data_IF_491850964390
#
_entry.id   IF_491850964390
#
_cell.length_a   1.000
_cell.length_b   1.000
_cell.length_c   1.000
_cell.angle_alpha   90.00
_cell.angle_beta   90.00
_cell.angle_gamma   90.00
#
_symmetry.space_group_name_H-M   'P 1'
#
loop_
_entity.id
_entity.type
_entity.pdbx_description
1 polymer ?
#
# COMPACT_ATOMS: atom_id res chain seq x y z
N UNK A 1 45.48 -13.45 13.95
CA UNK A 1 44.08 -13.30 12.92
C UNK A 1 43.59 -12.24 12.94
N UNK A 2 43.43 -10.95 12.57
CA UNK A 2 42.56 -9.87 12.92
C UNK A 2 41.29 -10.23 12.30
N UNK A 3 40.23 -10.65 12.89
CA UNK A 3 38.75 -11.10 12.53
C UNK A 3 38.02 -9.31 12.23
N UNK A 4 38.06 -8.96 11.29
CA UNK A 4 37.48 -8.00 11.20
C UNK A 4 35.69 -8.36 11.10
N UNK A 5 35.41 -7.82 12.75
CA UNK A 5 33.91 -8.14 12.25
C UNK A 5 33.29 -6.85 11.77
N UNK A 6 32.75 -7.12 11.00
CA UNK A 6 31.29 -6.55 10.18
C UNK A 6 30.62 -6.50 10.56
N UNK A 7 29.66 -5.50 10.75
CA UNK A 7 28.70 -5.55 11.24
C UNK A 7 27.60 -5.51 10.00
N UNK A 8 26.79 -6.03 9.88
CA UNK A 8 25.72 -6.48 8.28
C UNK A 8 24.06 -6.18 8.94
N UNK A 9 23.40 -5.05 8.41
CA UNK A 9 22.03 -4.89 8.39
C UNK A 9 21.37 -5.29 7.58
N UNK A 10 20.39 -6.09 7.50
CA UNK A 10 19.47 -6.28 6.43
C UNK A 10 18.64 -5.08 6.78
N UNK A 11 17.92 -4.72 4.82
CA UNK A 11 16.97 -3.52 5.23
C UNK A 11 15.78 -3.67 4.89
N UNK A 12 14.86 -3.32 5.62
CA UNK A 12 13.54 -3.19 5.88
C UNK A 12 12.81 -2.26 4.75
N UNK A 13 13.62 -1.46 3.96
CA UNK A 13 12.87 -0.94 2.67
C UNK A 13 13.76 -0.56 1.85
N UNK A 14 13.60 -0.20 0.43
CA UNK A 14 14.11 0.10 -0.45
C UNK A 14 13.82 1.49 -0.90
N UNK A 15 12.77 2.30 0.04
CA UNK A 15 13.02 3.78 -0.62
C UNK A 15 13.77 4.88 0.16
N UNK A 16 14.99 5.04 1.14
CA UNK A 16 15.68 5.87 1.23
C UNK A 16 16.54 5.94 -0.08
N UNK A 17 16.99 4.74 -0.09
CA UNK A 17 17.94 4.55 -1.24
C UNK A 17 17.34 5.13 -2.40
N UNK A 18 16.57 4.72 -3.05
CA UNK A 18 16.14 5.03 -4.24
C UNK A 18 15.22 6.56 -4.21
N UNK A 19 15.24 7.38 -3.20
CA UNK A 19 15.37 8.30 -2.92
C UNK A 19 16.39 9.60 -2.59
N UNK A 20 17.56 8.60 -2.46
CA UNK A 20 18.69 9.30 -3.40
C UNK A 20 18.78 9.30 -4.17
N UNK A 21 18.71 8.60 -5.10
CA UNK A 21 19.06 8.60 -6.48
C UNK A 21 18.30 9.26 -7.31
N UNK A 22 16.72 9.69 -7.38
CA UNK A 22 16.03 10.92 -7.00
C UNK A 22 16.90 12.28 -6.64
N UNK A 23 17.44 12.41 -5.51
CA UNK A 23 17.86 13.85 -5.47
C UNK A 23 19.30 13.91 -6.04
N UNK A 24 20.22 12.64 -6.93
CA UNK A 24 21.34 12.45 -7.35
C UNK A 24 20.75 13.11 -8.98
N UNK A 25 19.41 13.35 -9.40
CA UNK A 25 19.03 13.60 -10.74
C UNK A 25 18.96 12.27 -11.47
N UNK A 26 18.27 11.04 -10.76
CA UNK A 26 17.85 10.23 -11.57
C UNK A 26 16.07 10.39 -11.94
N UNK A 27 15.41 10.80 -12.61
CA UNK A 27 14.24 11.12 -12.75
C UNK A 27 13.04 10.11 -12.78
N UNK A 28 13.31 8.49 -13.14
CA UNK A 28 12.87 7.60 -12.69
C UNK A 28 13.29 6.75 -12.16
N UNK A 29 13.32 5.54 -11.31
CA UNK A 29 13.95 4.49 -10.50
C UNK A 29 12.45 3.73 -9.68
N UNK A 30 13.19 2.18 -9.97
CA UNK A 30 12.74 1.31 -9.84
C UNK A 30 13.68 0.22 -8.88
N UNK A 31 13.07 -0.78 -8.19
CA UNK A 31 14.05 -1.59 -7.57
C UNK A 31 12.84 -2.56 -6.96
N UNK A 32 13.56 -4.29 -7.71
CA UNK A 32 12.45 -5.51 -7.28
C UNK A 32 13.45 -6.04 -6.51
N UNK A 33 13.54 -6.29 -5.13
CA UNK A 33 14.45 -6.94 -4.09
C UNK A 33 13.97 -7.37 -2.70
N UNK A 34 14.46 -8.12 -2.43
CA UNK A 34 13.98 -8.55 -0.78
C UNK A 34 14.40 -7.73 0.29
N UNK A 35 13.17 -7.32 1.11
CA UNK A 35 13.50 -6.30 2.30
C UNK A 35 12.70 -7.43 3.65
N UNK A 36 13.00 -7.07 4.79
CA UNK A 36 13.58 -7.96 5.70
C UNK A 36 12.58 -7.43 7.30
N UNK A 37 11.97 -7.60 7.48
CA UNK A 37 10.87 -7.23 8.83
C UNK A 37 11.02 -8.19 10.42
N UNK A 38 10.87 -7.49 11.14
CA UNK A 38 10.55 -8.56 12.10
C UNK A 38 8.75 -8.19 12.55
N UNK A 39 8.26 -8.56 12.00
CA UNK A 39 6.63 -8.74 12.42
C UNK A 39 6.47 -10.33 12.65
N UNK A 40 5.56 -10.25 13.45
CA UNK A 40 4.91 -11.81 13.78
C UNK A 40 4.67 -12.37 12.47
N UNK A 41 4.36 -13.76 12.76
CA UNK A 41 4.43 -14.47 11.30
C UNK A 41 2.68 -14.95 11.36
N UNK A 42 2.21 -14.88 10.51
CA UNK A 42 0.99 -15.36 10.29
C UNK A 42 0.95 -15.99 9.05
N UNK A 43 0.04 -15.76 8.25
CA UNK A 43 -0.59 -16.64 7.10
C UNK A 43 -0.36 -15.43 5.86
N UNK A 44 -0.38 -13.58 6.44
CA UNK A 44 0.08 -12.93 5.29
C UNK A 44 1.46 -12.17 5.78
N UNK A 45 2.08 -12.12 6.67
CA UNK A 45 3.15 -12.04 7.67
C UNK A 45 4.46 -12.77 7.29
N UNK A 46 5.64 -12.36 6.51
CA UNK A 46 6.39 -13.33 6.01
C UNK A 46 7.71 -12.30 6.62
N UNK A 47 8.47 -12.49 7.29
CA UNK A 47 9.84 -11.81 7.70
C UNK A 47 10.93 -11.10 6.67
N UNK A 48 10.82 -12.08 5.56
CA UNK A 48 10.93 -11.99 4.19
C UNK A 48 10.34 -11.62 3.39
N UNK A 49 10.27 -10.78 2.36
CA UNK A 49 9.30 -10.79 1.43
C UNK A 49 9.51 -10.08 0.13
N UNK A 50 9.64 -9.92 -1.47
CA UNK A 50 10.42 -9.71 -1.93
C UNK A 50 9.19 -8.15 -2.49
N UNK A 51 10.02 -7.33 -2.30
CA UNK A 51 9.47 -5.84 -2.71
C UNK A 51 9.61 -5.21 -3.68
N UNK A 52 8.38 -4.40 -4.58
CA UNK A 52 9.11 -3.58 -5.92
C UNK A 52 8.68 -2.14 -5.28
N UNK A 53 9.43 -1.47 -5.35
CA UNK A 53 9.59 -0.02 -5.27
C UNK A 53 9.77 0.96 -6.55
N UNK A 54 9.16 2.39 -6.72
CA UNK A 54 9.55 2.73 -8.03
C UNK A 54 8.61 4.45 -7.35
N UNK A 55 9.82 5.24 -8.25
CA UNK A 55 9.78 6.84 -7.85
C UNK A 55 10.46 7.59 -9.18
N UNK A 56 9.48 8.42 -9.40
CA UNK A 56 9.38 9.39 -10.36
C UNK A 56 9.36 10.63 -9.58
N UNK A 57 10.03 11.69 -10.29
CA UNK A 57 10.13 12.90 -10.39
C UNK A 57 9.17 13.80 -11.26
N UNK A 58 9.18 15.07 -10.75
CA UNK A 58 8.11 15.96 -11.62
C UNK A 58 6.69 15.36 -11.91
N UNK A 59 6.48 14.54 -11.05
CA UNK A 59 4.80 13.86 -10.98
C UNK A 59 4.06 14.27 -9.52
N UNK A 60 3.04 14.02 -9.77
CA UNK A 60 1.98 13.89 -8.85
C UNK A 60 1.41 12.33 -8.56
N UNK A 61 0.77 12.08 -7.63
CA UNK A 61 -0.29 10.96 -7.16
C UNK A 61 -1.26 10.61 -8.47
N UNK A 62 -1.67 11.77 -8.97
CA UNK A 62 -1.99 11.23 -10.78
C UNK A 62 -1.60 10.58 -11.49
N UNK A 63 -0.33 11.07 -11.52
CA UNK A 63 0.73 10.12 -12.47
C UNK A 63 1.06 8.90 -11.91
N UNK A 64 1.11 8.99 -10.90
CA UNK A 64 1.48 7.51 -9.97
C UNK A 64 -0.03 6.62 -10.27
N UNK A 65 -0.50 6.76 -10.13
CA UNK A 65 -2.13 6.02 -10.40
C UNK A 65 -1.71 5.82 -11.89
N UNK A 66 -1.84 6.78 -13.08
CA UNK A 66 -1.82 6.36 -14.25
C UNK A 66 -0.57 5.61 -14.61
N UNK A 67 0.83 5.58 -13.59
CA UNK A 67 1.60 4.85 -13.67
C UNK A 67 1.16 3.25 -13.43
N UNK A 68 0.67 2.84 -11.92
CA UNK A 68 0.12 1.52 -11.65
C UNK A 68 -0.72 1.11 -12.78
N UNK A 69 -1.55 1.69 -13.33
CA UNK A 69 -3.32 1.30 -13.97
C UNK A 69 -1.98 0.58 -15.45
N UNK A 70 -1.49 1.51 -16.17
CA UNK A 70 -0.40 1.04 -16.77
C UNK A 70 0.45 0.09 -17.06
N UNK A 71 1.03 -0.05 -15.56
CA UNK A 71 1.89 -1.36 -15.29
C UNK A 71 0.98 -2.79 -14.88
N UNK A 72 -0.30 -2.87 -14.51
CA UNK A 72 -1.22 -3.99 -14.26
C UNK A 72 -1.23 -4.39 -15.89
N UNK A 73 -1.48 -3.29 -16.52
CA UNK A 73 -2.66 -3.99 -17.95
C UNK A 73 -1.22 -4.46 -18.83
N UNK A 74 0.04 -3.61 -18.94
CA UNK A 74 0.95 -4.18 -19.85
C UNK A 74 1.49 -5.51 -19.40
N UNK A 75 2.04 -5.56 -18.06
CA UNK A 75 2.26 -7.32 -17.09
C UNK A 75 0.84 -8.11 -17.66
N UNK A 76 -0.43 -7.74 -17.74
CA UNK A 76 -1.03 -8.51 -17.48
C UNK A 76 -1.40 -9.04 -19.33
N UNK A 77 -0.89 -8.17 -19.66
CA UNK A 77 -1.06 -8.52 -21.56
C UNK A 77 0.33 -9.69 -21.77
N UNK A 78 1.27 -9.09 -21.16
CA UNK A 78 3.25 -9.49 -21.31
C UNK A 78 2.94 -11.24 -21.29
N UNK A 79 2.34 -11.05 -19.68
CA UNK A 79 2.78 -12.19 -19.49
C UNK A 79 1.25 -13.51 -19.30
N UNK A 80 0.07 -12.75 -19.65
CA UNK A 80 -0.74 -13.93 -19.72
C UNK A 80 -1.31 -13.55 -21.28
N UNK A 81 -1.23 -12.48 -22.43
CA UNK A 81 -1.58 -12.55 -23.28
C UNK A 81 -3.03 -11.70 -23.67
N UNK A 82 -3.59 -11.79 -22.16
CA UNK A 82 -4.98 -11.04 -22.04
C UNK A 82 -5.07 -9.91 -20.54
N UNK A 83 -5.73 -8.73 -20.82
CA UNK A 83 -6.25 -8.36 -19.38
C UNK A 83 -7.42 -8.85 -19.40
N UNK A 84 -8.02 -9.80 -19.29
CA UNK A 84 -9.40 -10.74 -18.81
C UNK A 84 -8.65 -11.19 -17.84
N UNK A 85 -8.79 -11.66 -16.60
CA UNK A 85 -8.20 -12.47 -15.59
C UNK A 85 -8.97 -12.68 -14.36
N UNK A 86 -8.84 -14.35 -14.06
CA UNK A 86 -9.50 -14.72 -12.89
C UNK A 86 -8.46 -14.58 -11.66
N UNK A 87 -9.04 -14.15 -10.58
CA UNK A 87 -8.29 -14.27 -9.50
C UNK A 87 -8.77 -14.65 -8.56
N UNK A 88 -8.86 -15.54 -7.50
CA UNK A 88 -9.61 -15.92 -6.58
C UNK A 88 -11.34 -16.26 -6.51
N UNK A 89 -11.58 -16.47 -7.91
CA UNK A 89 -12.90 -16.80 -8.74
C UNK A 89 -13.79 -15.51 -9.01
N UNK A 90 -13.36 -14.72 -8.85
CA UNK A 90 -13.59 -13.12 -9.40
C UNK A 90 -13.03 -12.78 -10.95
N UNK A 91 -13.45 -12.54 -12.09
CA UNK A 91 -13.56 -12.02 -13.01
C UNK A 91 -13.42 -11.04 -13.04
N UNK A 92 -12.41 -10.35 -13.55
CA UNK A 92 -11.59 -8.41 -13.99
C UNK A 92 -11.00 -8.18 -15.17
N UNK A 93 -11.43 -7.43 -16.14
CA UNK A 93 -10.77 -6.69 -16.59
C UNK A 93 -9.94 -5.71 -16.60
N UNK A 94 -8.37 -5.85 -16.73
CA UNK A 94 -7.27 -5.02 -16.45
C UNK A 94 -7.12 -3.84 -17.74
N UNK A 95 -7.83 -4.18 -18.77
CA UNK A 95 -7.98 -3.39 -19.52
C UNK A 95 -8.89 -1.88 -19.78
N UNK A 96 -9.71 -2.19 -18.42
CA UNK A 96 -10.91 -1.07 -18.15
C UNK A 96 -10.23 0.10 -17.54
N UNK A 97 -10.58 1.13 -17.33
CA UNK A 97 -10.20 1.93 -16.44
C UNK A 97 -10.50 1.98 -15.00
N UNK A 98 -9.46 2.06 -14.19
CA UNK A 98 -9.45 1.69 -12.64
C UNK A 98 -10.10 2.68 -11.97
N UNK A 99 -11.12 2.67 -11.80
CA UNK A 99 -11.83 3.35 -10.32
C UNK A 99 -10.89 4.16 -9.36
N UNK A 100 -11.08 5.12 -9.62
CA UNK A 100 -10.30 6.50 -8.52
C UNK A 100 -10.92 7.05 -7.05
N UNK A 101 -11.04 6.73 -6.13
CA UNK A 101 -11.97 6.58 -5.04
C UNK A 101 -11.28 7.20 -4.14
N UNK A 102 -11.95 8.42 -3.42
CA UNK A 102 -11.11 8.61 -2.42
C UNK A 102 -10.78 6.89 -0.74
N UNK A 103 -10.20 7.23 0.31
CA UNK A 103 -10.43 6.41 1.05
C UNK A 103 -11.69 6.56 1.89
N UNK A 104 -12.04 7.98 1.98
CA UNK A 104 -13.81 8.00 3.14
C UNK A 104 -14.73 7.64 1.90
N UNK A 105 -15.01 8.23 0.58
CA UNK A 105 -15.57 7.46 -0.32
C UNK A 105 -16.39 6.08 -0.94
N UNK A 106 -14.58 5.08 -0.23
CA UNK A 106 -14.65 3.73 -0.47
C UNK A 106 -15.11 2.86 0.86
N UNK A 107 -15.27 3.62 1.58
CA UNK A 107 -15.95 3.18 2.87
C UNK A 107 -17.43 3.77 3.12
N UNK A 108 -17.79 4.41 2.90
CA UNK A 108 -18.96 4.86 2.64
C UNK A 108 -19.40 4.20 1.09
N UNK A 109 -19.47 3.82 0.33
CA UNK A 109 -19.71 3.23 -0.65
C UNK A 109 -19.53 1.53 -0.01
N UNK A 110 -18.83 1.27 0.52
CA UNK A 110 -18.75 -0.13 0.62
C UNK A 110 -19.09 -0.93 1.95
N UNK A 111 -18.93 0.40 2.92
CA UNK A 111 -19.46 -0.14 4.50
C UNK A 111 -20.85 0.75 5.00
N UNK A 112 -21.13 1.28 4.07
CA UNK A 112 -22.71 2.26 4.12
C UNK A 112 -22.11 3.52 5.27
N UNK A 113 -20.58 3.92 5.67
CA UNK A 113 -20.46 4.44 6.79
C UNK A 113 -19.80 5.81 6.16
N UNK A 114 -20.62 7.25 6.80
CA UNK A 114 -20.02 8.68 6.19
C UNK A 114 -19.03 8.91 7.09
N UNK A 115 -17.62 8.93 6.85
CA UNK A 115 -17.08 9.68 8.20
C UNK A 115 -16.90 11.05 7.87
N UNK A 116 -17.71 12.10 6.87
CA UNK A 116 -18.05 13.05 7.10
C UNK A 116 -18.88 13.98 8.20
N UNK A 117 -19.75 12.46 8.36
CA UNK A 117 -20.73 12.56 9.53
C UNK A 117 -20.55 12.54 10.94
N UNK A 118 -19.12 12.19 10.97
CA UNK A 118 -18.76 11.72 12.23
C UNK A 118 -17.85 12.76 13.24
N UNK A 119 -18.16 13.35 14.53
CA UNK A 119 -17.62 14.73 14.34
C UNK A 119 -16.88 14.21 16.06
N UNK A 120 -17.15 13.13 16.41
CA UNK A 120 -16.88 12.77 18.04
C UNK A 120 -16.26 11.17 17.65
N UNK A 121 -15.72 10.90 18.99
CA UNK A 121 -15.37 10.16 19.42
C UNK A 121 -15.77 8.88 19.73
N UNK A 122 -17.32 9.26 20.68
CA UNK A 122 -18.15 8.71 20.68
C UNK A 122 -18.62 8.04 19.39
N UNK A 123 -19.25 8.68 18.83
CA UNK A 123 -19.91 8.28 17.68
C UNK A 123 -18.74 7.23 16.46
N UNK A 124 -17.61 7.58 16.16
CA UNK A 124 -17.02 6.59 15.83
C UNK A 124 -16.72 5.37 16.42
N UNK A 125 -16.70 5.06 17.81
CA UNK A 125 -16.41 4.20 18.32
C UNK A 125 -17.71 3.28 17.94
N UNK A 126 -19.08 3.88 18.26
CA UNK A 126 -20.65 3.43 18.20
C UNK A 126 -20.34 2.75 16.78
N UNK A 127 -19.67 3.14 15.79
CA UNK A 127 -19.83 2.73 14.15
C UNK A 127 -19.00 1.64 14.15
N UNK A 128 -17.89 1.72 14.65
CA UNK A 128 -16.62 0.77 14.97
C UNK A 128 -17.01 -0.58 15.67
N UNK A 129 -17.89 -0.85 16.69
CA UNK A 129 -18.97 -1.79 17.58
C UNK A 129 -19.62 -2.46 16.41
N UNK A 130 -20.24 -1.66 15.38
CA UNK A 130 -21.89 -1.63 14.88
C UNK A 130 -21.06 -2.72 13.88
N UNK A 131 -19.89 -2.11 13.42
CA UNK A 131 -19.10 -3.07 11.93
C UNK A 131 -18.24 -3.88 12.27
N UNK A 132 -17.81 -4.28 14.17
CA UNK A 132 -17.34 -5.51 14.61
C UNK A 132 -15.94 -5.18 14.49
N UNK A 133 -15.47 -3.72 14.43
CA UNK A 133 -13.82 -3.09 14.59
C UNK A 133 -13.54 -3.00 15.65
N UNK A 134 -12.10 -3.99 16.01
CA UNK A 134 -11.59 -3.98 17.06
C UNK A 134 -10.85 -2.55 16.82
N UNK A 135 -10.66 -1.85 18.26
CA UNK A 135 -9.79 -0.55 18.26
C UNK A 135 -9.48 -0.11 19.83
N UNK A 136 -8.13 0.37 19.80
CA UNK A 136 -7.02 0.03 20.83
C UNK A 136 -7.59 1.58 21.74
N UNK A 137 -7.96 1.37 23.31
CA UNK A 137 -7.99 2.19 24.29
C UNK A 137 -6.90 3.33 23.81
N UNK A 138 -6.07 3.38 23.79
CA UNK A 138 -4.97 4.17 23.30
C UNK A 138 -5.27 5.16 22.50
N UNK A 139 -6.22 4.78 21.48
CA UNK A 139 -6.39 5.78 20.62
C UNK A 139 -7.07 6.93 21.26
N UNK A 140 -7.59 7.27 22.55
CA UNK A 140 -7.35 8.62 22.78
C UNK A 140 -7.52 10.03 22.86
N UNK A 141 -6.80 10.37 22.17
CA UNK A 141 -5.69 11.71 21.53
C UNK A 141 -5.86 11.50 19.88
N UNK A 142 -6.87 12.24 19.23
CA UNK A 142 -6.38 13.30 18.11
C UNK A 142 -6.02 12.22 16.85
N UNK A 143 -6.91 12.87 16.18
CA UNK A 143 -7.25 12.50 14.43
C UNK A 143 -7.97 11.13 14.18
N UNK A 144 -9.23 11.01 13.70
CA UNK A 144 -9.70 10.02 14.05
C UNK A 144 -9.15 9.40 12.75
N UNK A 145 -8.22 8.41 12.26
CA UNK A 145 -7.72 8.06 11.24
C UNK A 145 -8.96 7.25 10.60
N UNK A 146 -8.46 7.12 9.23
CA UNK A 146 -9.47 6.69 8.51
C UNK A 146 -9.04 4.93 8.69
N UNK A 147 -7.71 4.78 8.64
CA UNK A 147 -6.49 3.45 8.76
C UNK A 147 -7.52 2.70 10.50
N UNK A 148 -8.21 2.98 10.91
CA UNK A 148 -8.96 2.17 12.04
C UNK A 148 -10.30 1.31 11.54
N UNK A 149 -10.86 1.59 10.62
CA UNK A 149 -11.87 0.75 9.26
C UNK A 149 -10.77 -0.33 8.48
#
# INVERSE_FOLDING_TARGET
>A
QCRWMRTLSLRISLELYLKRLIVGGMERVYEIGRVFRNEGLDTRHNPEFTLMELYQAYTDYHGMMDLTENLYRHVAQEVLGTTKISYNGVEMDLGKPFERITMVDAVKKYAGVDFNEIHTLKEARAVAKEHHVEYEERHKKGRYSVSVL
#
